data_IF_484327033406
#
_entry.id   IF_484327033406
#
_cell.length_a   1.000
_cell.length_b   1.000
_cell.length_c   1.000
_cell.angle_alpha   90.00
_cell.angle_beta   90.00
_cell.angle_gamma   90.00
#
_symmetry.space_group_name_H-M   'P 1'
#
loop_
_entity.id
_entity.type
_entity.pdbx_description
1 polymer ?
#
# COMPACT_ATOMS: atom_id res chain seq x y z
N UNK A 1 -5.06 -22.60 -14.55
CA UNK A 1 -5.31 -20.90 -15.06
C UNK A 1 -4.13 -20.34 -13.84
N UNK A 2 -3.04 -19.37 -13.89
CA UNK A 2 -1.93 -19.14 -12.72
C UNK A 2 -2.57 -18.34 -11.70
N UNK A 3 -2.78 -18.56 -10.56
CA UNK A 3 -3.02 -18.45 -9.20
C UNK A 3 -2.36 -16.98 -9.48
N UNK A 4 -3.22 -15.70 -9.20
CA UNK A 4 -2.50 -14.43 -8.81
C UNK A 4 -3.06 -13.83 -7.41
N UNK A 5 -2.14 -13.05 -7.24
CA UNK A 5 -2.11 -11.97 -6.31
C UNK A 5 -1.86 -10.89 -6.20
N UNK A 6 -2.30 -9.81 -5.33
CA UNK A 6 -2.22 -8.17 -5.38
C UNK A 6 -1.89 -8.25 -3.79
N UNK A 7 -0.59 -7.81 -3.48
CA UNK A 7 -0.11 -7.67 -2.02
C UNK A 7 0.18 -5.98 -2.11
N UNK A 8 -0.92 -5.67 -1.40
CA UNK A 8 -0.90 -4.02 -0.88
C UNK A 8 0.01 -4.13 0.01
N UNK A 9 0.65 -2.67 0.03
CA UNK A 9 2.10 -2.54 1.10
C UNK A 9 2.11 -1.13 1.32
N UNK A 10 1.81 -0.76 2.69
CA UNK A 10 1.98 0.62 3.23
C UNK A 10 3.18 0.49 4.17
N UNK A 11 3.24 1.36 4.87
CA UNK A 11 3.94 1.82 6.47
C UNK A 11 3.13 1.22 7.48
N UNK A 12 1.67 1.29 7.42
CA UNK A 12 0.24 1.05 8.21
C UNK A 12 0.32 1.81 9.69
N UNK A 13 -0.58 1.60 10.05
CA UNK A 13 -0.80 2.03 11.36
C UNK A 13 -1.73 1.39 12.53
N UNK A 14 -1.19 2.19 13.93
CA UNK A 14 -1.40 1.55 14.75
C UNK A 14 -3.24 1.71 15.24
N UNK A 15 -3.54 2.75 14.81
CA UNK A 15 -4.91 3.14 14.97
C UNK A 15 -6.48 2.18 13.95
N UNK A 16 -6.72 1.40 14.45
CA UNK A 16 -7.87 0.73 14.10
C UNK A 16 -8.68 1.12 13.32
N UNK A 17 -10.00 2.27 13.23
CA UNK A 17 -10.79 3.23 12.45
C UNK A 17 -9.86 3.33 11.52
N UNK A 18 -8.61 4.32 11.85
CA UNK A 18 -7.96 4.68 10.66
C UNK A 18 -7.54 3.72 9.39
N UNK A 19 -7.29 2.38 10.32
CA UNK A 19 -6.72 1.35 9.10
C UNK A 19 -7.79 1.02 8.19
N UNK A 20 -8.85 1.18 9.16
CA UNK A 20 -10.01 0.74 8.22
C UNK A 20 -10.53 1.42 7.39
N UNK A 21 -10.51 2.29 7.81
CA UNK A 21 -11.52 3.37 6.28
C UNK A 21 -9.83 4.24 5.34
N UNK A 22 -8.86 4.07 5.91
CA UNK A 22 -7.89 4.51 4.81
C UNK A 22 -7.22 3.31 4.00
N UNK A 23 -6.66 2.38 4.44
CA UNK A 23 -5.59 1.33 4.08
C UNK A 23 -6.58 0.33 3.94
N UNK A 24 -7.63 0.43 4.65
CA UNK A 24 -8.94 -1.17 4.64
C UNK A 24 -9.83 -0.76 3.03
N UNK A 25 -10.09 0.49 3.01
CA UNK A 25 -11.03 1.48 2.27
C UNK A 25 -10.09 1.28 0.76
N UNK A 26 -9.09 1.29 0.65
CA UNK A 26 -7.89 1.29 -0.48
C UNK A 26 -7.63 -0.40 -1.15
N UNK A 27 -7.74 -1.19 -0.04
CA UNK A 27 -7.62 -2.85 0.00
C UNK A 27 -8.61 -3.22 -0.84
N UNK A 28 -10.33 -2.63 0.00
CA UNK A 28 -11.60 -3.11 -0.62
C UNK A 28 -11.94 -2.84 -2.32
N UNK A 29 -11.29 -1.19 -2.61
CA UNK A 29 -11.56 -0.89 -3.56
C UNK A 29 -10.77 -1.28 -4.70
N UNK A 30 -9.28 -2.27 -4.48
CA UNK A 30 -8.22 -3.20 -5.14
C UNK A 30 -9.46 -3.86 -5.31
N UNK A 31 -9.89 -5.15 -4.28
CA UNK A 31 -10.64 -5.93 -4.36
C UNK A 31 -11.55 -6.03 -5.32
N UNK A 32 -12.09 -5.20 -5.52
CA UNK A 32 -13.27 -4.98 -6.34
C UNK A 32 -13.08 -4.35 -7.28
N UNK A 33 -12.12 -3.64 -8.12
CA UNK A 33 -11.70 -3.42 -9.90
C UNK A 33 -10.62 -4.38 -10.17
N UNK A 34 -10.31 -5.55 -9.07
CA UNK A 34 -9.62 -6.57 -9.72
C UNK A 34 -9.82 -7.88 -9.11
N UNK A 35 -11.36 -8.12 -9.48
CA UNK A 35 -12.21 -9.47 -9.15
C UNK A 35 -11.21 -10.67 -9.23
N UNK A 36 -10.38 -11.21 -10.20
CA UNK A 36 -9.59 -12.09 -10.61
C UNK A 36 -8.47 -12.27 -9.57
N UNK A 37 -8.24 -10.97 -8.98
CA UNK A 37 -6.85 -11.67 -8.33
C UNK A 37 -7.56 -11.97 -6.15
N UNK A 38 -6.44 -12.63 -5.82
CA UNK A 38 -6.69 -12.63 -4.15
C UNK A 38 -5.86 -11.39 -3.49
N UNK A 39 -6.65 -10.58 -2.70
CA UNK A 39 -5.68 -9.63 -2.28
C UNK A 39 -5.15 -9.38 -0.98
N UNK A 40 -3.91 -9.35 -0.83
CA UNK A 40 -3.40 -9.40 0.65
C UNK A 40 -2.15 -8.13 0.98
N UNK A 41 -2.19 -8.46 2.25
CA UNK A 41 -1.89 -7.43 2.90
C UNK A 41 -0.73 -7.25 3.34
N UNK A 42 0.78 -6.17 3.84
CA UNK A 42 1.90 -6.15 4.35
C UNK A 42 1.68 -4.96 5.01
N UNK A 43 2.55 -4.51 5.44
CA UNK A 43 2.84 -3.72 6.34
C UNK A 43 4.71 -3.26 6.67
N UNK A 44 5.28 -2.45 6.48
CA UNK A 44 6.65 -2.30 5.96
C UNK A 44 7.46 -1.61 7.49
N UNK A 45 6.59 -1.04 8.23
CA UNK A 45 6.80 -0.81 9.46
C UNK A 45 7.02 -1.87 10.92
N UNK A 46 7.86 -2.13 11.29
CA UNK A 46 8.10 -3.21 12.36
C UNK A 46 7.70 -3.04 13.50
N UNK A 47 8.00 -1.54 13.83
CA UNK A 47 6.64 -0.37 15.31
C UNK A 47 5.22 -0.59 15.25
N UNK A 48 4.81 -0.47 13.81
CA UNK A 48 3.20 -0.60 13.93
C UNK A 48 2.98 -2.01 14.15
N UNK A 49 3.32 -3.14 13.24
CA UNK A 49 3.16 -4.33 13.32
C UNK A 49 3.35 -4.77 14.40
N UNK A 50 4.09 -4.39 15.28
CA UNK A 50 4.36 -5.04 16.85
C UNK A 50 3.67 -4.38 17.57
N UNK A 51 3.05 -3.48 18.08
CA UNK A 51 2.33 -2.66 18.66
C UNK A 51 0.75 -3.09 18.47
N UNK A 52 0.26 -3.58 16.87
CA UNK A 52 -0.75 -4.26 16.51
C UNK A 52 -0.99 -5.61 16.98
N UNK A 53 -0.18 -6.45 17.15
CA UNK A 53 -0.14 -7.80 17.96
C UNK A 53 -0.22 -7.41 19.66
N UNK A 54 0.59 -6.51 20.10
CA UNK A 54 0.26 -6.29 21.22
C UNK A 54 -0.93 -5.84 21.71
N UNK A 55 -1.54 -4.92 20.95
CA UNK A 55 -3.15 -4.23 21.26
C UNK A 55 -4.08 -5.47 20.82
N UNK A 56 -3.92 -5.87 19.92
CA UNK A 56 -5.20 -6.13 18.93
C UNK A 56 -5.32 -8.26 19.19
N UNK A 57 -4.21 -8.64 19.15
CA UNK A 57 -3.43 -10.03 19.06
C UNK A 57 -3.23 -10.12 17.42
N UNK A 58 -3.49 -9.07 16.53
CA UNK A 58 -3.67 -9.11 14.78
C UNK A 58 -1.84 -9.30 14.73
N UNK A 59 -1.60 -10.68 13.77
CA UNK A 59 0.01 -10.76 13.57
C UNK A 59 -1.08 -9.68 11.84
N UNK A 60 0.15 -9.23 11.29
CA UNK A 60 0.17 -8.58 10.19
C UNK A 60 1.43 -8.72 9.62
N UNK A 61 1.68 -9.45 8.46
CA UNK A 61 3.29 -9.39 7.60
C UNK A 61 4.01 -8.64 7.33
N UNK A 62 5.34 -9.01 6.70
CA UNK A 62 5.92 -7.67 6.32
C UNK A 62 6.25 -8.29 5.06
N UNK A 63 6.80 -7.40 4.52
CA UNK A 63 7.10 -7.68 3.12
C UNK A 63 7.53 -8.96 2.33
N UNK A 64 8.34 -9.62 3.37
CA UNK A 64 9.28 -10.87 3.21
C UNK A 64 8.33 -11.89 3.48
N UNK A 65 8.29 -12.26 5.02
CA UNK A 65 6.90 -13.17 5.21
C UNK A 65 5.50 -13.18 4.26
N UNK A 66 4.77 -12.06 3.85
CA UNK A 66 4.07 -11.74 3.23
C UNK A 66 3.90 -13.07 1.30
N UNK A 67 5.50 -12.52 0.87
CA UNK A 67 5.53 -12.95 -0.45
C UNK A 67 6.21 -14.66 -0.14
N UNK A 68 7.29 -14.79 0.74
CA UNK A 68 7.12 -16.37 0.92
C UNK A 68 5.67 -17.13 1.62
N UNK A 69 5.22 -16.87 2.04
CA UNK A 69 3.27 -16.98 2.60
C UNK A 69 2.56 -17.47 0.63
N UNK A 70 2.93 -16.26 0.12
CA UNK A 70 1.97 -16.73 -1.22
C UNK A 70 2.43 -17.36 -2.08
N UNK A 71 4.34 -17.91 -2.14
CA UNK A 71 4.59 -18.71 -2.52
C UNK A 71 4.19 -20.05 -2.31
N UNK A 72 4.34 -20.29 -0.77
CA UNK A 72 4.20 -21.55 -0.38
C UNK A 72 2.50 -21.91 -0.39
N UNK A 73 1.65 -20.69 -0.87
CA UNK A 73 0.17 -20.93 -1.36
C UNK A 73 0.11 -21.16 -2.85
N UNK A 74 1.45 -21.08 -3.59
CA UNK A 74 1.18 -21.62 -5.16
C UNK A 74 0.60 -20.67 -6.06
N UNK A 75 0.67 -19.25 -5.56
CA UNK A 75 0.79 -18.33 -6.45
C UNK A 75 1.99 -17.90 -7.21
N UNK A 76 1.39 -17.87 -8.50
CA UNK A 76 2.73 -17.57 -9.64
C UNK A 76 2.66 -15.90 -10.37
N UNK A 77 1.74 -15.22 -9.98
CA UNK A 77 2.06 -13.75 -10.30
C UNK A 77 1.88 -13.05 -9.25
N UNK A 78 2.65 -12.21 -8.76
CA UNK A 78 1.79 -11.06 -8.15
C UNK A 78 2.51 -10.20 -8.23
N UNK A 79 1.44 -9.17 -7.77
CA UNK A 79 1.63 -7.65 -7.94
C UNK A 79 1.29 -6.96 -6.93
N UNK A 80 2.57 -5.98 -6.35
CA UNK A 80 3.42 -5.19 -5.35
C UNK A 80 2.40 -4.10 -5.42
N UNK A 81 1.30 -3.58 -4.90
CA UNK A 81 0.91 -2.55 -5.16
C UNK A 81 1.39 -1.62 -3.94
N UNK A 82 2.32 -0.87 -4.07
CA UNK A 82 2.77 -0.06 -3.34
C UNK A 82 2.02 1.34 -3.10
N UNK A 83 1.30 1.53 -1.35
CA UNK A 83 0.41 2.49 -0.62
C UNK A 83 1.49 4.05 -0.20
N UNK A 84 2.49 3.70 -0.63
CA UNK A 84 3.72 5.16 -0.36
C UNK A 84 3.70 5.90 -0.75
N UNK A 85 3.67 7.31 -0.34
CA UNK A 85 3.40 8.29 -1.16
C UNK A 85 4.46 8.64 -2.12
N UNK A 86 5.99 8.55 -1.61
CA UNK A 86 7.03 9.19 -2.30
C UNK A 86 8.11 7.74 -1.98
N UNK A 87 9.11 8.06 -3.25
CA UNK A 87 10.09 6.94 -3.43
C UNK A 87 10.93 6.82 -2.25
N UNK A 88 10.93 6.93 -1.03
CA UNK A 88 11.84 6.73 0.29
C UNK A 88 12.13 5.60 0.47
N UNK A 89 12.58 5.70 1.91
CA UNK A 89 13.39 4.27 2.62
C UNK A 89 12.37 3.27 2.76
N UNK A 90 11.51 3.41 3.13
CA UNK A 90 10.61 2.40 3.40
C UNK A 90 9.66 1.77 1.49
N UNK A 91 9.61 2.79 1.04
CA UNK A 91 9.58 2.40 -0.68
C UNK A 91 11.00 1.05 -0.96
N UNK A 92 11.99 1.48 -0.79
CA UNK A 92 12.80 0.71 -0.81
C UNK A 92 13.19 -0.48 -0.40
N UNK A 93 12.46 -0.81 0.90
CA UNK A 93 12.08 -1.74 1.75
C UNK A 93 11.42 -2.80 0.97
N UNK A 94 10.83 -2.42 0.43
CA UNK A 94 9.40 -3.26 -0.74
C UNK A 94 10.60 -3.65 -1.68
N UNK A 95 11.36 -2.88 -2.25
CA UNK A 95 12.15 -3.56 -3.53
C UNK A 95 13.44 -4.26 -3.26
N UNK A 96 13.89 -3.81 -2.47
CA UNK A 96 14.57 -4.93 -1.99
C UNK A 96 14.04 -6.19 -1.68
N UNK A 97 13.06 -6.59 -0.55
CA UNK A 97 12.10 -7.57 -0.71
C UNK A 97 11.65 -8.45 -1.75
N UNK A 98 11.59 -7.43 -2.65
CA UNK A 98 11.28 -8.19 -4.01
C UNK A 98 11.73 -8.56 -5.09
N UNK A 99 13.03 -7.61 -4.76
CA UNK A 99 14.38 -9.26 -5.35
C UNK A 99 14.81 -10.18 -4.23
N UNK A 100 14.89 -10.27 -3.24
CA UNK A 100 14.99 -11.35 -2.29
C UNK A 100 14.55 -12.22 -2.94
N UNK A 101 13.09 -12.19 -3.07
CA UNK A 101 12.27 -13.26 -3.46
C UNK A 101 11.78 -13.49 -5.27
N UNK A 102 11.87 -12.75 -5.96
CA UNK A 102 11.65 -12.84 -7.39
C UNK A 102 11.41 -14.13 -7.95
N UNK A 103 12.26 -15.28 -7.62
CA UNK A 103 13.06 -16.64 -8.19
C UNK A 103 11.69 -17.25 -7.50
N UNK A 104 10.77 -16.82 -6.39
CA UNK A 104 9.57 -17.59 -6.41
C UNK A 104 8.10 -17.63 -7.32
N UNK A 105 8.44 -17.04 -8.00
CA UNK A 105 7.34 -16.43 -8.58
C UNK A 105 7.51 -16.62 -10.31
N UNK A 106 6.69 -16.54 -10.81
CA UNK A 106 6.70 -16.46 -12.67
C UNK A 106 6.54 -15.64 -12.74
N UNK A 107 6.49 -14.41 -11.97
CA UNK A 107 6.05 -12.92 -12.48
C UNK A 107 5.88 -12.22 -11.18
N UNK A 108 6.98 -11.18 -10.84
CA UNK A 108 6.42 -10.14 -9.89
C UNK A 108 6.47 -8.79 -10.20
N UNK A 109 5.92 -8.22 -9.98
CA UNK A 109 5.91 -6.38 -10.52
C UNK A 109 5.49 -5.48 -8.97
N UNK A 110 6.15 -4.63 -9.01
CA UNK A 110 5.45 -3.63 -8.29
C UNK A 110 5.17 -2.13 -9.21
N UNK A 111 4.62 -1.52 -8.52
CA UNK A 111 3.86 -0.26 -8.37
C UNK A 111 4.85 0.88 -8.23
N UNK A 112 4.91 1.67 -8.66
CA UNK A 112 5.65 3.28 -8.04
C UNK A 112 4.90 3.76 -6.77
N UNK A 113 5.76 4.74 -6.12
CA UNK A 113 4.72 5.12 -4.93
C UNK A 113 4.22 6.15 -5.74
N UNK A 114 2.84 7.01 -4.67
CA UNK A 114 2.16 8.04 -5.65
C UNK A 114 2.93 9.14 -6.32
N UNK A 115 3.72 9.61 -5.79
CA UNK A 115 4.32 10.65 -6.35
C UNK A 115 5.62 10.43 -6.59
N UNK A 116 6.22 9.74 -7.61
CA UNK A 116 7.28 9.83 -8.17
C UNK A 116 7.84 10.06 -9.37
N UNK A 117 6.88 11.02 -10.26
CA UNK A 117 7.21 11.88 -11.37
C UNK A 117 6.54 12.92 -11.34
N UNK A 118 7.10 14.49 -11.97
CA UNK A 118 6.50 15.60 -12.27
C UNK A 118 5.07 15.23 -12.23
N UNK A 119 4.67 14.43 -13.13
CA UNK A 119 3.12 14.37 -13.70
C UNK A 119 2.41 13.94 -12.25
N UNK A 120 2.86 13.52 -11.65
CA UNK A 120 2.42 12.40 -10.82
C UNK A 120 1.43 13.93 -9.71
N UNK A 121 2.62 15.07 -9.38
CA UNK A 121 2.60 16.01 -8.31
C UNK A 121 1.93 17.07 -9.26
N UNK A 122 1.22 16.84 -10.60
CA UNK A 122 0.91 18.23 -11.34
C UNK A 122 -0.76 17.42 -10.90
N UNK A 123 -0.68 16.27 -11.12
CA UNK A 123 -2.35 15.39 -10.98
C UNK A 123 -2.65 15.73 -9.35
N UNK A 124 -1.72 15.31 -8.55
CA UNK A 124 -2.13 15.89 -7.15
C UNK A 124 -2.52 17.59 -6.77
N UNK A 125 -1.56 18.34 -7.53
CA UNK A 125 -2.18 20.20 -7.55
C UNK A 125 -3.44 19.99 -8.15
N UNK A 126 -3.65 19.42 -9.36
CA UNK A 126 -5.18 19.61 -9.94
C UNK A 126 -6.25 18.44 -8.40
N UNK A 127 -6.36 17.60 -8.52
CA UNK A 127 -6.99 17.05 -7.06
C UNK A 127 -7.01 17.79 -5.95
N UNK A 128 -6.03 18.54 -6.04
CA UNK A 128 -5.96 19.15 -4.38
C UNK A 128 -7.29 20.42 -4.70
N UNK A 129 -6.75 21.18 -5.99
CA UNK A 129 -7.69 22.38 -6.75
C UNK A 129 -8.99 22.43 -6.60
N UNK A 130 -9.24 21.04 -7.14
CA UNK A 130 -10.66 20.89 -7.29
C UNK A 130 -11.20 20.62 -6.44
N UNK A 131 -10.51 19.88 -4.98
CA UNK A 131 -11.14 19.58 -3.61
C UNK A 131 -11.54 21.25 -3.10
N UNK A 132 -10.78 21.89 -3.09
CA UNK A 132 -10.79 23.68 -2.85
C UNK A 132 -12.19 24.28 -3.38
N UNK A 133 -12.02 24.13 -4.55
CA UNK A 133 -13.52 24.78 -5.28
C UNK A 133 -14.79 25.05 -4.70
N UNK A 134 -15.10 23.67 -3.84
CA UNK A 134 -16.91 23.72 -3.42
C UNK A 134 -16.40 24.72 -2.00
N UNK A 135 -15.74 25.22 -1.61
CA UNK A 135 -15.43 26.00 -0.33
C UNK A 135 -16.55 26.87 -0.27
N UNK A 136 -17.23 27.35 0.72
CA UNK A 136 -17.97 28.82 1.06
C UNK A 136 -17.28 29.64 0.73
N UNK A 137 -17.88 31.01 0.39
CA UNK A 137 -16.81 32.52 0.52
C UNK A 137 -17.03 32.50 2.25
N UNK A 138 -15.21 32.95 2.08
CA UNK A 138 -14.68 33.02 3.50
C UNK A 138 -14.35 31.55 4.52
N UNK A 139 -14.19 30.78 3.50
CA UNK A 139 -13.75 29.65 4.39
C UNK A 139 -11.95 29.77 3.35
N UNK A 140 -10.97 28.88 4.22
CA UNK A 140 -10.09 28.09 3.67
C UNK A 140 -9.48 27.07 3.78
N UNK A 141 -8.88 25.72 2.94
CA UNK A 141 -8.32 25.23 3.48
C UNK A 141 -6.94 25.59 3.51
N UNK A 142 -6.65 24.47 4.95
CA UNK A 142 -5.08 24.46 5.29
C UNK A 142 -4.95 23.24 5.05
N UNK A 143 -3.74 22.91 4.17
CA UNK A 143 -2.79 21.72 3.74
C UNK A 143 -1.40 21.45 4.48
N UNK A 144 -1.83 20.27 5.37
CA UNK A 144 -1.12 20.36 6.23
C UNK A 144 0.04 18.72 5.61
N UNK A 145 1.53 18.59 5.49
CA UNK A 145 2.09 17.98 5.03
C UNK A 145 2.87 17.37 6.63
N UNK A 146 3.39 16.01 6.31
CA UNK A 146 4.45 15.37 7.29
C UNK A 146 5.92 16.38 6.66
N UNK A 147 6.28 16.80 7.63
CA UNK A 147 7.39 17.42 7.87
C UNK A 147 8.51 16.87 8.23
#
# INVERSE_FOLDING_TARGET
MAKKAILAVSFGTTFPETRKKTIGATEEAISKAFSNYDVYRAFTSKIVRRRIKENEGIEIDDVDTALIKLADKGYQEVYVQSLHIIPGIEYNLVQDAINRHKDNFTAIKVTSPLLNTFDDFQRLVLFLKKQSEYLPTGKAVLWMGHG
#
